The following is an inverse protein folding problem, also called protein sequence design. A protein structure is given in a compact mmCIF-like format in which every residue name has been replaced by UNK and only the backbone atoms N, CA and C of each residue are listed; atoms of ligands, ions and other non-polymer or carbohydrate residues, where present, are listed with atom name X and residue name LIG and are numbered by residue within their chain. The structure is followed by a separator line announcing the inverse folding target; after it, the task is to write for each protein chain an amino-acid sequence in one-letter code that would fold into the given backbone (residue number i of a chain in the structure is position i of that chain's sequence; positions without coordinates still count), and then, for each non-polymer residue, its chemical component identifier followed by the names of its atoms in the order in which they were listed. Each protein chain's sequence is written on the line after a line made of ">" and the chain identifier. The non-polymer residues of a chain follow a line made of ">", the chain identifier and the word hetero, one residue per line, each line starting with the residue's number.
data_IF_557272662982
#
_entry.id   IF_557272662982
#
_cell.length_a   1.000
_cell.length_b   1.000
_cell.length_c   1.000
_cell.angle_alpha   90.00
_cell.angle_beta   90.00
_cell.angle_gamma   90.00
#
_symmetry.space_group_name_H-M   'P 1'
#
loop_
_entity.id
_entity.type
_entity.pdbx_description
1 polymer ?
#
# COMPACT_ATOMS: atom_id res chain seq x y z
N UNK A 1 -12.16 7.11 13.86
CA UNK A 1 -12.37 5.66 12.85
C UNK A 1 -13.82 6.04 12.56
N UNK A 2 -14.49 6.12 11.63
CA UNK A 2 -15.71 5.60 11.29
C UNK A 2 -16.27 4.65 10.29
N UNK A 3 -17.48 4.08 10.83
CA UNK A 3 -17.47 2.72 9.96
C UNK A 3 -18.50 2.74 8.19
N UNK A 4 -18.10 1.67 7.36
CA UNK A 4 -18.60 1.64 6.38
C UNK A 4 -19.06 0.47 5.80
N UNK A 5 -20.04 0.02 5.07
CA UNK A 5 -20.19 -1.09 4.61
C UNK A 5 -19.54 -1.75 3.62
N UNK A 6 -18.78 -2.90 2.86
CA UNK A 6 -18.42 -3.39 1.80
C UNK A 6 -19.26 -4.49 1.23
N UNK A 7 -19.54 -4.22 -0.21
CA UNK A 7 -20.16 -5.37 -0.69
C UNK A 7 -19.32 -6.64 -0.92
N UNK A 8 -19.63 -7.68 -0.71
CA UNK A 8 -18.55 -8.72 -0.79
C UNK A 8 -20.31 -9.56 -1.64
N UNK A 9 -19.33 -10.22 -2.45
CA UNK A 9 -19.96 -11.62 -3.38
C UNK A 9 -19.85 -12.61 -2.83
N UNK A 10 -20.67 -13.29 -2.18
CA UNK A 10 -20.56 -14.95 -1.95
C UNK A 10 -21.12 -15.82 -2.63
N UNK A 11 -19.87 -16.69 -3.13
CA UNK A 11 -20.36 -18.33 -3.72
C UNK A 11 -20.31 -19.39 -2.39
N UNK A 12 -21.53 -19.79 -2.05
CA UNK A 12 -21.84 -20.78 -0.92
C UNK A 12 -21.64 -22.10 -2.16
N UNK A 13 -21.31 -23.17 -1.31
CA UNK A 13 -20.91 -24.17 -2.51
C UNK A 13 -22.23 -25.44 -2.60
N UNK A 14 -23.64 -24.50 -2.52
CA UNK A 14 -24.70 -25.37 -2.91
C UNK A 14 -25.63 -23.44 -2.53
N UNK A 15 -25.26 -22.88 -3.49
CA UNK A 15 -26.45 -21.33 -3.65
C UNK A 15 -26.34 -21.09 -5.00
N UNK A 16 -27.11 -19.83 -5.05
CA UNK A 16 -27.02 -18.28 -6.06
C UNK A 16 -26.09 -17.66 -5.35
N UNK A 17 -25.24 -17.30 -6.27
CA UNK A 17 -24.15 -15.80 -6.15
C UNK A 17 -25.23 -14.69 -5.47
N UNK A 18 -24.59 -14.64 -4.20
CA UNK A 18 -25.38 -13.72 -3.08
C UNK A 18 -24.77 -12.60 -2.83
N UNK A 19 -24.98 -10.90 -2.79
CA UNK A 19 -24.02 -9.84 -2.61
C UNK A 19 -24.33 -9.30 -0.89
N UNK A 20 -23.61 -9.49 -0.09
CA UNK A 20 -23.79 -8.83 1.16
C UNK A 20 -23.10 -8.07 1.33
N UNK A 21 -23.54 -6.98 2.43
CA UNK A 21 -22.76 -6.01 2.79
C UNK A 21 -22.39 -6.30 4.27
N UNK A 22 -21.34 -6.20 4.18
CA UNK A 22 -20.71 -6.38 5.85
C UNK A 22 -19.72 -4.96 6.27
N UNK A 23 -19.73 -4.71 7.57
CA UNK A 23 -19.58 -3.24 7.81
C UNK A 23 -17.87 -3.88 8.26
N UNK A 24 -17.35 -2.50 7.86
CA UNK A 24 -15.85 -2.58 7.77
C UNK A 24 -15.50 -0.90 8.78
N UNK A 25 -14.33 -0.90 9.79
CA UNK A 25 -13.64 0.55 10.20
C UNK A 25 -12.79 1.12 9.77
N UNK A 26 -12.83 2.04 9.01
CA UNK A 26 -11.90 3.02 8.01
C UNK A 26 -11.53 3.78 8.69
N UNK A 27 -10.01 4.05 9.17
CA UNK A 27 -8.89 5.02 10.11
C UNK A 27 -9.57 6.24 9.42
N UNK A 28 -9.30 7.71 10.37
CA UNK A 28 -9.53 8.80 9.63
C UNK A 28 -8.30 9.10 8.77
N UNK A 29 -8.66 9.47 7.48
CA UNK A 29 -7.25 9.55 6.70
C UNK A 29 -6.47 10.86 7.54
N UNK A 30 -6.55 12.01 7.69
CA UNK A 30 -5.41 12.65 8.35
C UNK A 30 -4.82 12.10 9.31
N UNK A 31 -5.60 10.77 9.76
CA UNK A 31 -4.51 10.06 11.00
C UNK A 31 -3.90 9.01 10.65
N UNK A 32 -3.96 9.01 9.58
CA UNK A 32 -3.31 7.91 8.18
C UNK A 32 -1.98 8.85 7.88
N UNK A 33 -2.80 10.10 7.31
CA UNK A 33 -1.42 10.95 6.35
C UNK A 33 -0.34 11.00 7.73
N UNK A 34 -0.63 11.70 9.08
CA UNK A 34 0.24 12.31 9.74
C UNK A 34 0.89 10.93 10.24
N UNK A 35 0.40 9.47 10.32
CA UNK A 35 1.13 8.33 10.81
C UNK A 35 2.04 8.67 9.84
N UNK A 36 1.82 8.48 8.44
CA UNK A 36 2.58 7.78 7.29
C UNK A 36 3.86 8.90 7.49
N UNK A 37 3.42 10.00 7.57
CA UNK A 37 4.61 11.38 7.51
C UNK A 37 5.77 11.25 8.81
N UNK A 38 5.25 10.10 9.70
CA UNK A 38 6.13 10.03 11.14
C UNK A 38 6.80 8.85 10.86
N UNK A 39 6.94 7.74 10.07
CA UNK A 39 7.23 6.99 9.61
C UNK A 39 8.20 7.28 8.59
N UNK A 40 8.46 8.51 7.53
CA UNK A 40 8.79 8.83 6.71
C UNK A 40 9.48 9.72 7.22
N UNK A 41 9.81 10.42 8.34
CA UNK A 41 10.82 11.31 9.54
C UNK A 41 11.55 10.18 10.10
N UNK A 42 11.15 8.86 10.17
CA UNK A 42 11.74 7.98 11.08
C UNK A 42 12.99 7.22 9.98
N UNK A 43 12.40 6.87 8.59
CA UNK A 43 13.34 6.26 7.61
C UNK A 43 14.02 5.34 8.05
N UNK A 44 13.03 4.54 8.60
CA UNK A 44 13.15 2.94 8.54
C UNK A 44 11.79 2.05 8.02
N UNK A 45 12.04 1.33 7.72
CA UNK A 45 11.15 0.20 7.21
C UNK A 45 9.87 -0.22 8.59
N UNK A 46 8.87 0.03 7.94
CA UNK A 46 7.73 -0.89 8.76
C UNK A 46 6.52 -1.61 8.45
N UNK A 47 6.31 -2.49 9.17
CA UNK A 47 5.56 -3.78 8.70
C UNK A 47 4.46 -4.15 9.83
N UNK A 48 3.71 -3.61 9.84
CA UNK A 48 2.12 -3.99 11.28
C UNK A 48 1.34 -4.17 11.10
N UNK A 49 -0.13 -4.47 11.94
CA UNK A 49 -0.99 -3.87 11.49
C UNK A 49 -1.85 -2.55 12.90
N UNK A 50 -2.36 -1.73 11.56
CA UNK A 50 -2.94 -0.52 12.35
C UNK A 50 -4.17 -0.20 12.27
N UNK A 51 -5.10 0.05 13.07
CA UNK A 51 -6.47 0.48 12.63
C UNK A 51 -7.57 -0.99 12.48
N UNK A 52 -6.60 -2.25 12.31
CA UNK A 52 -6.88 -3.74 12.02
C UNK A 52 -6.95 -3.90 10.16
N UNK A 53 -6.05 -2.93 9.66
CA UNK A 53 -5.47 -2.73 8.41
C UNK A 53 -4.17 -3.28 8.17
N UNK A 54 -3.68 -4.45 7.24
CA UNK A 54 -2.00 -4.50 7.03
C UNK A 54 -1.62 -3.05 6.89
N UNK A 55 -0.30 -2.56 6.64
CA UNK A 55 0.55 -1.35 6.57
C UNK A 55 1.84 -2.15 6.42
N UNK A 56 2.18 -1.28 5.49
CA UNK A 56 4.08 -1.59 5.33
C UNK A 56 4.26 0.33 4.84
N UNK A 57 5.73 0.56 5.53
CA UNK A 57 6.31 1.72 4.49
C UNK A 57 7.66 1.25 4.17
N UNK A 58 8.30 1.40 3.05
CA UNK A 58 9.75 1.40 3.05
C UNK A 58 10.15 2.90 2.89
N UNK A 59 10.99 2.79 3.57
CA UNK A 59 12.12 4.09 3.34
C UNK A 59 12.86 4.51 1.53
N UNK A 60 13.01 5.42 1.38
CA UNK A 60 14.31 5.95 0.00
C UNK A 60 15.29 4.75 -0.13
N UNK A 61 15.60 4.23 -1.12
CA UNK A 61 16.04 3.58 -2.10
C UNK A 61 17.46 4.27 -2.32
N UNK A 62 18.73 4.88 -2.32
CA UNK A 62 19.20 5.22 -3.00
C UNK A 62 20.58 4.64 -2.79
N UNK A 63 21.49 3.43 -3.55
CA UNK A 63 22.13 2.79 -3.76
C UNK A 63 23.23 2.63 -5.25
N UNK A 64 23.92 4.19 -5.13
CA UNK A 64 24.91 4.40 -5.99
C UNK A 64 25.39 2.38 -6.18
N UNK A 65 26.06 2.10 -7.41
CA UNK A 65 26.87 0.95 -7.59
C UNK A 65 26.15 -0.26 -6.86
N UNK A 66 24.67 0.00 -7.40
CA UNK A 66 24.17 -1.56 -6.30
C UNK A 66 24.34 -2.74 -7.72
N UNK A 67 24.59 -3.72 -7.16
CA UNK A 67 24.58 -4.88 -8.33
C UNK A 67 23.15 -5.74 -8.19
N UNK A 68 22.39 -5.02 -8.78
CA UNK A 68 21.34 -6.07 -9.84
C UNK A 68 21.05 -7.50 -10.25
N UNK A 69 20.09 -8.19 -9.89
CA UNK A 69 20.00 -9.32 -11.01
C UNK A 69 18.99 -8.76 -12.16
N UNK A 70 19.24 -8.74 -13.56
CA UNK A 70 18.43 -8.26 -15.12
C UNK A 70 18.62 -9.21 -15.67
N UNK A 71 17.26 -9.99 -16.15
CA UNK A 71 16.93 -11.47 -16.99
C UNK A 71 18.07 -11.16 -18.29
N UNK A 72 18.72 -11.87 -18.72
CA UNK A 72 19.44 -12.06 -19.57
C UNK A 72 18.90 -11.79 -20.82
N UNK A 73 17.65 -11.97 -21.16
CA UNK A 73 17.45 -12.28 -22.81
C UNK A 73 16.68 -13.46 -23.18
N UNK A 74 17.81 -14.85 -22.29
CA UNK A 74 18.07 -15.76 -22.72
C UNK A 74 17.49 -17.13 -21.76
N UNK A 75 16.55 -16.14 -20.83
CA UNK A 75 15.36 -17.14 -19.61
C UNK A 75 16.60 -17.30 -18.42
N UNK A 76 17.67 -16.77 -18.44
CA UNK A 76 18.61 -16.29 -17.10
C UNK A 76 18.42 -15.22 -16.49
N UNK A 77 19.51 -14.89 -15.86
CA UNK A 77 19.92 -13.59 -15.22
C UNK A 77 21.30 -13.28 -14.97
N UNK A 78 21.70 -12.22 -15.44
CA UNK A 78 22.86 -11.95 -15.24
C UNK A 78 22.74 -10.54 -13.77
N UNK A 79 24.08 -10.55 -13.45
CA UNK A 79 24.66 -9.04 -12.04
C UNK A 79 24.84 -8.07 -13.05
N UNK A 80 24.06 -6.50 -12.52
CA UNK A 80 24.67 -5.99 -12.97
C UNK A 80 25.13 -4.60 -12.24
N UNK A 81 25.67 -3.41 -12.60
CA UNK A 81 26.48 -2.82 -11.16
C UNK A 81 25.92 -1.59 -12.10
N UNK A 82 24.71 -1.07 -11.38
CA UNK A 82 23.97 0.35 -11.66
C UNK A 82 23.23 0.96 -10.53
N UNK A 83 23.27 2.00 -10.94
CA UNK A 83 22.24 3.19 -9.80
C UNK A 83 21.11 2.61 -9.49
N UNK A 84 20.89 2.22 -7.98
CA UNK A 84 19.58 2.06 -7.97
C UNK A 84 18.89 2.88 -7.26
N UNK A 85 17.64 3.43 -7.59
CA UNK A 85 16.84 4.32 -6.87
C UNK A 85 15.02 3.84 -6.70
N UNK A 86 14.80 3.70 -5.94
CA UNK A 86 13.48 3.72 -5.35
C UNK A 86 12.95 4.34 -4.41
N UNK A 87 11.76 5.24 -4.12
CA UNK A 87 11.15 6.34 -4.02
C UNK A 87 10.65 5.45 -2.55
N UNK A 88 10.43 6.13 -1.27
CA UNK A 88 9.81 5.57 0.13
C UNK A 88 8.49 5.48 -0.20
N UNK A 89 7.97 4.77 0.15
CA UNK A 89 6.37 4.33 -0.20
C UNK A 89 5.61 3.87 0.60
N UNK A 90 4.60 3.92 0.87
CA UNK A 90 3.66 3.96 2.69
C UNK A 90 2.37 3.07 1.48
N UNK A 91 1.62 1.92 2.49
CA UNK A 91 0.55 1.32 2.19
C UNK A 91 0.02 0.77 3.10
N UNK A 92 -1.36 0.94 3.02
CA UNK A 92 -2.33 0.31 4.25
C UNK A 92 -3.47 0.29 3.62
N UNK A 93 -3.92 -1.56 4.34
CA UNK A 93 -5.56 -1.53 3.68
C UNK A 93 -5.15 -3.00 2.62
N UNK A 94 -6.54 -3.06 2.18
CA UNK A 94 -6.56 -4.79 1.50
C UNK A 94 -7.17 -4.40 -0.28
N UNK A 95 -6.55 -3.96 -1.24
CA UNK A 95 -7.22 -3.59 -2.66
C UNK A 95 -8.10 -4.46 -3.04
N UNK A 96 -8.74 -3.51 -3.27
CA UNK A 96 -10.65 -4.05 -3.57
C UNK A 96 -11.81 -4.16 -2.34
N UNK A 97 -11.37 -3.47 -1.35
CA UNK A 97 -12.05 -3.19 0.21
C UNK A 97 -11.56 -1.77 0.27
N UNK A 98 -10.73 -1.79 1.08
CA UNK A 98 -10.25 -0.31 0.79
C UNK A 98 -8.96 -0.34 1.68
N UNK A 99 -8.32 0.81 0.62
CA UNK A 99 -6.19 0.86 0.09
C UNK A 99 -6.33 2.17 0.12
N UNK A 100 -5.29 2.45 0.56
CA UNK A 100 -4.64 3.88 0.98
C UNK A 100 -3.29 3.81 0.88
N UNK A 101 -2.40 4.73 -0.02
CA UNK A 101 -1.53 4.53 -0.40
C UNK A 101 -0.46 5.82 -0.59
N UNK A 102 0.88 6.35 -0.22
CA UNK A 102 1.53 7.36 -0.58
C UNK A 102 2.95 7.05 -1.07
N UNK A 103 3.31 7.65 -2.55
CA UNK A 103 4.60 7.39 -2.88
C UNK A 103 5.18 8.70 -2.99
N UNK A 104 6.65 8.95 -2.35
CA UNK A 104 7.45 10.09 -2.19
C UNK A 104 8.56 10.29 -3.61
N UNK A 105 7.12 9.87 -5.02
CA UNK A 105 8.27 9.64 -6.26
C UNK A 105 8.88 11.10 -6.75
N UNK A 106 8.84 12.07 -6.06
CA UNK A 106 9.27 13.27 -6.50
C UNK A 106 10.69 13.72 -5.20
N UNK A 107 11.20 12.56 -4.79
CA UNK A 107 12.05 12.53 -3.48
C UNK A 107 11.51 13.19 -1.74
N UNK A 108 12.44 12.59 -0.92
CA UNK A 108 12.25 12.22 0.20
C UNK A 108 11.25 13.84 1.34
N UNK A 109 12.29 14.86 0.50
CA UNK A 109 11.70 16.29 1.01
C UNK A 109 10.26 16.84 0.05
N UNK A 110 9.21 16.08 -0.90
CA UNK A 110 8.49 16.87 -1.69
C UNK A 110 6.92 15.88 -0.89
N UNK A 111 6.23 16.98 -0.74
CA UNK A 111 4.87 15.66 -0.84
C UNK A 111 4.66 14.43 -1.70
N UNK A 112 4.27 13.51 -1.18
CA UNK A 112 3.75 12.46 -2.00
C UNK A 112 2.56 12.49 -2.88
N UNK A 113 2.61 11.66 -3.72
CA UNK A 113 1.91 11.25 -4.38
C UNK A 113 0.82 10.23 -3.62
N UNK A 114 -0.95 10.58 -3.81
CA UNK A 114 -1.55 9.72 -2.64
C UNK A 114 -1.92 9.43 -3.49
N UNK A 115 -3.18 7.85 -3.55
CA UNK A 115 -3.64 6.77 -3.69
C UNK A 115 -4.91 6.70 -3.47
N UNK A 116 -6.12 6.65 -3.41
CA UNK A 116 -7.58 5.91 -2.51
C UNK A 116 -8.13 5.08 -3.31
N UNK A 117 -8.61 3.48 -3.12
CA UNK A 117 -9.33 3.12 -3.78
C UNK A 117 -10.55 2.68 -2.32
N UNK A 118 -11.62 3.43 -2.78
CA UNK A 118 -12.79 3.18 -1.87
C UNK A 118 -13.83 2.77 -2.90
N UNK A 119 -13.92 2.39 -3.99
CA UNK A 119 -14.87 2.19 -4.94
C UNK A 119 -15.87 1.31 -4.36
N UNK A 120 -15.20 -0.12 -3.56
CA UNK A 120 -16.27 -0.82 -2.63
C UNK A 120 -17.43 -0.44 -1.54
N UNK A 121 -16.68 0.47 -0.71
CA UNK A 121 -17.56 1.41 -0.02
C UNK A 121 -18.65 1.93 -0.64
N UNK A 122 -19.99 1.29 0.50
CA UNK A 122 -21.33 2.03 0.08
C UNK A 122 -21.42 3.17 0.90
N UNK A 123 -21.85 4.49 0.61
CA UNK A 123 -22.42 5.16 1.20
C UNK A 123 -23.46 5.07 2.22
N UNK A 124 -22.96 5.70 3.72
CA UNK A 124 -23.58 5.50 4.78
C UNK A 124 -24.93 6.26 4.92
#
# INVERSE_FOLDING_TARGET
>A
MNTALVTVNTQPEKGSSRSVAVPVALPDLQEVRAFAERLHQLGQSYQDRVWGWELSYEPEINEPEAEVQVPDGQGGFVTETMDLWAPASFAIGESGIWFFSMLWENGTDQPPVEFLDDRNLLPS
#
